data_IF_425391373201
#
_entry.id   IF_425391373201
#
_cell.length_a   1.000
_cell.length_b   1.000
_cell.length_c   1.000
_cell.angle_alpha   90.00
_cell.angle_beta   90.00
_cell.angle_gamma   90.00
#
_symmetry.space_group_name_H-M   'P 1'
#
loop_
_entity.id
_entity.type
_entity.pdbx_description
1 polymer ?
#
# COMPACT_ATOMS: atom_id res chain seq x y z
N UNK A 1 63.83 17.44 39.83
CA UNK A 1 63.01 16.07 39.57
C UNK A 1 62.25 15.29 40.00
N UNK A 2 60.59 16.36 39.94
CA UNK A 2 59.50 15.23 40.54
C UNK A 2 58.03 16.12 40.50
N UNK A 3 57.33 16.25 39.54
CA UNK A 3 56.43 16.22 38.90
C UNK A 3 55.13 15.22 38.63
N UNK A 4 55.90 13.97 38.10
CA UNK A 4 55.38 13.05 37.43
C UNK A 4 54.36 11.92 38.27
N UNK A 5 54.73 12.28 39.27
CA UNK A 5 54.00 11.09 40.15
C UNK A 5 52.18 11.89 40.70
N UNK A 6 52.30 13.14 41.15
CA UNK A 6 51.07 13.62 41.23
C UNK A 6 49.97 13.96 39.81
N UNK A 7 51.19 14.03 38.84
CA UNK A 7 49.63 14.32 37.40
C UNK A 7 49.14 12.71 37.17
N UNK A 8 49.69 12.00 37.51
CA UNK A 8 48.50 10.59 37.61
C UNK A 8 47.82 10.01 38.45
N UNK A 9 48.02 10.61 39.81
CA UNK A 9 47.02 10.47 40.74
C UNK A 9 46.06 11.89 40.18
N UNK A 10 46.06 13.19 39.88
CA UNK A 10 44.90 14.11 39.36
C UNK A 10 44.45 13.60 38.12
N UNK A 11 44.91 12.67 37.30
CA UNK A 11 44.25 12.06 36.33
C UNK A 11 43.23 10.93 36.44
N UNK A 12 43.69 10.11 37.38
CA UNK A 12 42.97 9.14 37.98
C UNK A 12 41.46 9.52 38.71
N UNK A 13 42.03 10.81 39.64
CA UNK A 13 40.81 10.92 40.20
C UNK A 13 40.07 11.89 39.99
N UNK A 14 39.67 13.04 38.29
CA UNK A 14 39.10 12.95 37.35
C UNK A 14 38.00 11.96 37.19
N UNK A 15 38.91 10.84 36.68
CA UNK A 15 37.66 9.67 35.58
C UNK A 15 37.09 9.24 36.54
N UNK A 16 37.15 9.12 38.33
CA UNK A 16 36.31 8.75 39.41
C UNK A 16 35.01 9.82 39.39
N UNK A 17 35.49 10.66 39.14
CA UNK A 17 34.48 11.76 39.08
C UNK A 17 33.64 12.31 38.56
N UNK A 18 34.27 12.02 37.14
CA UNK A 18 32.95 11.65 35.96
C UNK A 18 32.40 10.29 35.50
N UNK A 19 31.64 9.77 36.69
CA UNK A 19 31.12 9.30 36.42
C UNK A 19 30.39 8.71 35.61
N UNK A 20 31.06 8.13 34.29
CA UNK A 20 30.88 7.01 33.00
C UNK A 20 29.43 6.21 33.41
N UNK A 21 28.22 6.59 33.88
CA UNK A 21 27.23 5.46 33.94
C UNK A 21 27.15 4.84 32.43
N UNK A 22 27.96 3.89 32.43
CA UNK A 22 26.94 2.88 30.90
C UNK A 22 25.58 2.56 31.59
N UNK A 23 25.56 2.42 29.82
CA UNK A 23 24.22 1.67 30.26
C UNK A 23 24.15 0.10 30.66
N UNK A 24 22.92 -0.26 31.78
CA UNK A 24 22.83 -1.13 32.08
C UNK A 24 22.11 -2.40 31.35
N UNK A 25 22.36 -3.35 31.35
CA UNK A 25 22.14 -4.39 30.59
C UNK A 25 20.62 -4.99 31.17
N UNK A 26 19.87 -4.42 32.05
CA UNK A 26 18.51 -4.81 32.74
C UNK A 26 17.67 -3.27 32.21
N UNK A 27 18.65 -2.33 31.69
CA UNK A 27 18.19 -1.00 31.27
C UNK A 27 17.31 -1.14 29.97
N UNK A 28 18.25 -2.39 29.10
CA UNK A 28 18.25 -2.39 27.70
C UNK A 28 17.19 -4.05 27.75
N UNK A 29 17.05 -4.47 28.17
CA UNK A 29 16.36 -5.84 28.62
C UNK A 29 14.99 -5.69 28.74
N UNK A 30 14.88 -4.22 29.73
CA UNK A 30 12.96 -4.15 30.06
C UNK A 30 12.28 -3.51 29.07
N UNK A 31 13.21 -2.25 28.05
CA UNK A 31 13.37 -1.56 27.46
C UNK A 31 12.49 -2.80 25.72
N UNK A 32 13.48 -3.60 25.25
CA UNK A 32 13.28 -4.78 24.12
C UNK A 32 11.90 -5.36 24.80
N UNK A 33 11.55 -5.55 26.07
CA UNK A 33 10.52 -6.52 26.57
C UNK A 33 9.22 -5.55 26.29
N UNK A 34 9.09 -4.22 26.82
CA UNK A 34 8.08 -3.01 26.48
C UNK A 34 7.89 -3.04 24.85
N UNK A 35 8.83 -3.03 24.29
CA UNK A 35 8.38 -3.33 22.45
C UNK A 35 8.23 -4.07 22.01
N UNK A 36 8.47 -5.47 22.24
CA UNK A 36 8.28 -6.93 21.63
C UNK A 36 6.54 -7.13 23.02
N UNK A 37 6.26 -6.49 23.23
CA UNK A 37 4.05 -6.59 23.34
C UNK A 37 3.95 -5.38 22.85
N UNK A 38 4.66 -4.03 22.68
CA UNK A 38 3.74 -3.27 21.45
C UNK A 38 3.60 -4.32 20.41
N UNK A 39 5.22 -4.47 19.68
CA UNK A 39 5.03 -5.07 18.59
C UNK A 39 3.90 -6.50 18.58
N UNK A 40 3.92 -7.20 19.12
CA UNK A 40 3.06 -8.71 18.99
C UNK A 40 1.51 -8.21 18.88
N UNK A 41 1.36 -6.75 19.46
CA UNK A 41 -0.34 -6.75 19.17
C UNK A 41 -0.35 -5.48 17.97
N UNK A 42 0.90 -4.64 17.77
CA UNK A 42 0.82 -3.80 16.88
C UNK A 42 0.60 -4.52 15.22
N UNK A 43 1.79 -5.30 14.59
CA UNK A 43 1.82 -6.44 13.86
C UNK A 43 0.74 -6.75 13.08
N UNK A 44 -0.26 -7.47 13.90
CA UNK A 44 -1.45 -8.42 13.56
C UNK A 44 -2.51 -6.89 13.05
N UNK A 45 -2.20 -5.90 13.48
CA UNK A 45 -3.51 -4.95 13.03
C UNK A 45 -3.11 -4.18 12.01
N UNK A 46 -1.33 -3.55 12.13
CA UNK A 46 -1.24 -2.99 11.02
C UNK A 46 -1.22 -3.98 9.72
N UNK A 47 -1.27 -4.98 9.96
CA UNK A 47 -1.27 -5.95 8.47
C UNK A 47 -2.96 -6.08 8.05
N UNK A 48 -3.52 -5.99 8.94
CA UNK A 48 -5.26 -5.95 8.76
C UNK A 48 -5.78 -4.30 8.49
N UNK A 49 -4.87 -3.24 8.81
CA UNK A 49 -5.05 -1.93 7.95
C UNK A 49 -4.88 -1.92 6.59
N UNK A 50 -3.30 -2.57 6.64
CA UNK A 50 -3.06 -2.37 5.27
C UNK A 50 -3.49 -3.37 4.21
N UNK A 51 -3.95 -4.09 4.58
CA UNK A 51 -4.93 -4.64 3.40
C UNK A 51 -6.14 -4.40 3.24
N UNK A 52 -6.74 -3.88 4.12
CA UNK A 52 -7.99 -2.89 4.13
C UNK A 52 -7.19 -1.54 3.09
N UNK A 53 -6.24 -0.51 3.17
CA UNK A 53 -6.56 0.18 2.66
C UNK A 53 -6.30 -0.21 1.02
N UNK A 54 -5.34 -1.29 0.66
CA UNK A 54 -5.22 -1.64 -0.20
C UNK A 54 -6.63 -2.01 -0.96
N UNK A 55 -7.89 -2.82 -0.62
CA UNK A 55 -8.81 -3.10 -0.95
C UNK A 55 -9.40 -1.89 -1.30
N UNK A 56 -9.26 -0.77 -0.33
CA UNK A 56 -9.78 0.55 -0.64
C UNK A 56 -9.21 1.06 -1.95
N UNK A 57 -8.30 1.00 -1.78
CA UNK A 57 -7.58 1.92 -3.04
C UNK A 57 -7.96 1.06 -4.66
N UNK A 58 -7.75 0.10 -4.73
CA UNK A 58 -8.64 -0.92 -5.43
C UNK A 58 -9.78 -0.65 -6.01
N UNK A 59 -11.19 -0.69 -5.14
CA UNK A 59 -11.84 0.23 -5.15
C UNK A 59 -12.31 1.90 -5.90
N UNK A 60 -11.49 2.06 -5.29
CA UNK A 60 -11.37 3.69 -5.71
C UNK A 60 -10.43 3.95 -7.04
N UNK A 61 -9.67 3.26 -8.04
CA UNK A 61 -9.76 2.79 -9.18
C UNK A 61 -10.32 2.25 -9.85
N UNK A 62 -11.01 1.37 -9.32
CA UNK A 62 -12.55 0.94 -10.17
C UNK A 62 -13.17 1.90 -10.51
N UNK A 63 -13.71 2.94 -9.73
CA UNK A 63 -14.40 4.12 -9.64
C UNK A 63 -13.97 5.37 -10.77
N UNK A 64 -12.60 5.11 -10.84
CA UNK A 64 -12.02 6.46 -12.11
C UNK A 64 -11.71 5.81 -13.11
N UNK A 65 -11.43 4.56 -13.08
CA UNK A 65 -11.79 3.82 -14.31
C UNK A 65 -13.28 3.90 -15.02
N UNK A 66 -14.10 3.43 -14.19
CA UNK A 66 -15.45 3.76 -14.90
C UNK A 66 -16.07 5.21 -15.54
N UNK A 67 -15.12 5.92 -14.50
CA UNK A 67 -15.05 7.47 -14.93
C UNK A 67 -14.73 7.83 -16.35
N UNK A 68 -13.31 7.38 -16.36
CA UNK A 68 -12.63 7.51 -17.74
C UNK A 68 -12.91 6.65 -18.71
N UNK A 69 -14.05 5.62 -18.26
CA UNK A 69 -14.30 4.73 -19.55
C UNK A 69 -15.45 5.28 -20.06
N UNK A 70 -16.52 5.96 -19.21
CA UNK A 70 -17.65 6.57 -19.47
C UNK A 70 -17.07 8.00 -20.42
N UNK A 71 -15.93 8.93 -20.11
CA UNK A 71 -15.88 10.16 -20.46
C UNK A 71 -14.96 9.77 -21.94
N UNK A 72 -13.99 8.90 -22.18
CA UNK A 72 -13.61 7.98 -23.65
C UNK A 72 -15.03 8.08 -24.68
N UNK A 73 -15.77 7.03 -24.10
CA UNK A 73 -17.12 6.88 -24.98
C UNK A 73 -17.96 8.10 -25.38
N UNK A 74 -17.44 9.13 -24.26
CA UNK A 74 -18.46 10.36 -24.78
C UNK A 74 -17.67 11.21 -26.07
N UNK A 75 -16.54 11.07 -25.76
CA UNK A 75 -15.24 11.32 -26.64
C UNK A 75 -15.11 11.00 -28.29
N UNK A 76 -14.97 9.53 -27.95
CA UNK A 76 -15.08 8.53 -29.57
C UNK A 76 -16.40 8.08 -29.47
N UNK A 77 -17.43 8.34 -29.99
CA UNK A 77 -18.73 7.32 -30.02
C UNK A 77 -18.33 7.18 -31.29
N UNK A 78 -18.65 5.46 -31.18
CA UNK A 78 -18.55 3.84 -32.05
C UNK A 78 -17.17 3.54 -32.18
N UNK A 79 -15.86 3.82 -31.28
CA UNK A 79 -15.10 3.65 -31.36
C UNK A 79 -14.93 2.50 -30.73
N UNK A 80 -14.71 1.32 -31.43
CA UNK A 80 -14.31 0.03 -30.76
C UNK A 80 -13.00 -0.34 -29.65
N UNK A 81 -13.29 -1.32 -28.56
CA UNK A 81 -12.36 -1.71 -27.86
C UNK A 81 -11.51 -0.74 -26.82
N UNK A 82 -11.96 -0.03 -25.42
CA UNK A 82 -11.19 0.46 -24.44
C UNK A 82 -10.08 -0.13 -24.39
N UNK A 83 -9.07 -0.31 -23.98
CA UNK A 83 -8.20 -0.70 -23.05
C UNK A 83 -7.51 0.38 -21.93
N UNK A 84 -6.69 -0.19 -20.50
CA UNK A 84 -6.61 0.30 -20.15
C UNK A 84 -5.48 1.56 -20.44
N UNK A 85 -4.70 1.51 -21.00
CA UNK A 85 -3.02 1.70 -21.85
C UNK A 85 -4.04 3.25 -22.84
N UNK A 86 -5.18 3.49 -23.76
CA UNK A 86 -6.03 4.48 -23.92
C UNK A 86 -6.35 5.28 -23.02
N UNK A 87 -7.07 4.72 -21.48
CA UNK A 87 -7.71 5.76 -20.77
C UNK A 87 -6.21 6.09 -19.99
N UNK A 88 -5.11 6.14 -19.49
CA UNK A 88 -4.24 6.79 -19.14
C UNK A 88 -3.23 6.93 -19.97
N UNK A 89 -3.18 6.97 -21.00
CA UNK A 89 -2.85 7.94 -22.13
C UNK A 89 -3.63 9.40 -22.60
N UNK A 90 -5.09 8.81 -22.47
CA UNK A 90 -6.09 9.88 -23.14
C UNK A 90 -6.06 10.78 -21.86
N UNK A 91 -5.59 11.12 -20.68
CA UNK A 91 -5.96 11.63 -19.82
C UNK A 91 -7.11 12.17 -19.18
N UNK A 92 -7.63 10.92 -19.58
CA UNK A 92 -9.07 10.72 -18.86
C UNK A 92 -9.15 10.85 -16.99
N UNK A 93 -8.14 10.97 -16.56
CA UNK A 93 -8.09 10.72 -14.63
C UNK A 93 -7.57 9.63 -14.28
N UNK A 94 -7.20 8.26 -15.30
CA UNK A 94 -7.49 7.03 -14.30
C UNK A 94 -5.42 7.03 -14.76
N UNK A 95 -4.96 6.32 -13.39
CA UNK A 95 -3.80 5.41 -13.48
C UNK A 95 -4.30 4.42 -12.39
N UNK A 96 -3.45 2.76 -12.59
CA UNK A 96 -3.53 2.15 -11.70
C UNK A 96 -2.60 2.14 -10.98
N UNK A 97 -2.53 1.60 -9.34
CA UNK A 97 -2.30 1.97 -8.46
C UNK A 97 -1.42 0.59 -8.55
N UNK A 98 -0.32 0.51 -8.15
CA UNK A 98 0.64 -0.21 -7.85
C UNK A 98 0.31 -1.64 -7.27
N UNK A 99 -0.56 -1.69 -5.91
CA UNK A 99 -1.44 -2.52 -5.62
C UNK A 99 -3.02 -3.29 -5.95
N UNK A 100 -3.20 -2.55 -7.31
CA UNK A 100 -3.77 -2.86 -8.30
C UNK A 100 -3.35 -3.83 -9.12
N UNK A 101 -3.92 -4.84 -9.58
CA UNK A 101 -3.65 -5.77 -10.81
C UNK A 101 -5.17 -6.61 -11.29
N UNK A 102 -5.08 -7.44 -12.14
CA UNK A 102 -5.72 -8.19 -12.54
C UNK A 102 -6.70 -7.88 -13.46
N UNK A 103 -6.76 -6.47 -14.03
CA UNK A 103 -7.66 -5.74 -14.51
C UNK A 103 -8.22 -6.08 -15.95
N UNK A 104 -9.44 -6.79 -15.85
CA UNK A 104 -10.51 -7.27 -16.95
C UNK A 104 -12.18 -6.54 -17.25
N UNK A 105 -12.37 -6.95 -18.43
CA UNK A 105 -13.90 -7.10 -18.68
C UNK A 105 -13.84 -4.87 -19.38
N UNK A 106 -12.97 -4.79 -19.70
CA UNK A 106 -13.42 -3.64 -20.62
C UNK A 106 -14.06 -3.44 -22.04
N UNK A 107 -14.54 -2.44 -21.80
CA UNK A 107 -16.01 -2.89 -22.95
C UNK A 107 -15.62 -2.43 -24.43
N UNK A 108 -15.82 -3.65 -25.09
CA UNK A 108 -15.38 -3.66 -26.74
C UNK A 108 -16.24 -3.08 -27.55
N UNK A 109 -17.67 -2.75 -27.12
CA UNK A 109 -18.59 -2.07 -28.29
C UNK A 109 -18.99 -1.15 -26.90
N UNK A 110 -19.50 0.41 -27.44
CA UNK A 110 -19.84 1.60 -26.64
C UNK A 110 -21.67 0.95 -26.46
N UNK A 111 -21.99 -0.14 -26.88
CA UNK A 111 -23.44 -0.07 -26.57
C UNK A 111 -23.87 -1.34 -25.74
N UNK A 112 -23.02 -2.09 -25.11
CA UNK A 112 -23.04 -3.46 -24.57
C UNK A 112 -23.14 -2.62 -23.00
N UNK A 113 -23.74 -3.89 -22.04
CA UNK A 113 -23.42 -3.40 -20.53
C UNK A 113 -22.43 -4.16 -20.03
N UNK A 114 -21.19 -3.37 -19.55
CA UNK A 114 -19.84 -3.85 -19.09
C UNK A 114 -20.10 -3.78 -17.86
N UNK A 115 -18.64 -5.05 -17.51
CA UNK A 115 -18.24 -4.62 -16.14
C UNK A 115 -17.06 -4.94 -16.60
N UNK A 116 -16.25 -3.94 -14.95
CA UNK A 116 -14.78 -3.88 -15.36
C UNK A 116 -14.16 -4.70 -13.90
N UNK A 117 -13.33 -5.63 -13.72
CA UNK A 117 -13.05 -5.99 -12.76
C UNK A 117 -11.30 -5.43 -12.46
N UNK A 118 -11.45 -5.85 -11.32
CA UNK A 118 -9.96 -5.38 -10.56
C UNK A 118 -9.06 -6.09 -9.25
N UNK A 119 -7.96 -6.96 -9.23
CA UNK A 119 -7.44 -7.42 -7.66
C UNK A 119 -6.82 -6.53 -7.22
N UNK A 120 -7.60 -6.52 -5.71
CA UNK A 120 -6.75 -6.13 -4.50
C UNK A 120 -5.67 -7.28 -4.39
N UNK A 121 -4.71 -7.24 -3.14
CA UNK A 121 -3.84 -8.28 -2.71
C UNK A 121 -4.68 -9.60 -2.63
N UNK A 122 -5.37 -9.90 -2.46
CA UNK A 122 -6.37 -10.89 -1.57
C UNK A 122 -7.69 -10.97 -2.47
N UNK A 123 -8.29 -9.82 -2.95
CA UNK A 123 -9.42 -9.57 -3.20
C UNK A 123 -9.89 -9.61 -5.01
N UNK A 124 -10.63 -9.43 -5.54
CA UNK A 124 -11.50 -9.02 -6.51
C UNK A 124 -12.48 -8.06 -6.55
N UNK A 125 -12.78 -7.37 -6.71
CA UNK A 125 -13.57 -5.88 -6.95
C UNK A 125 -14.06 -6.44 -8.72
N UNK A 126 -15.00 -6.17 -8.73
CA UNK A 126 -15.88 -5.44 -9.92
C UNK A 126 -16.81 -4.17 -9.82
N UNK A 127 -16.92 -3.49 -10.96
CA UNK A 127 -17.79 -2.66 -11.05
C UNK A 127 -18.40 -2.26 -12.18
N UNK A 128 -19.73 -2.59 -12.67
CA UNK A 128 -20.63 -2.10 -13.98
C UNK A 128 -20.75 -0.48 -14.09
N UNK A 129 -21.76 -0.42 -15.34
CA UNK A 129 -21.71 0.86 -16.40
C UNK A 129 -23.00 1.36 -15.25
N UNK A 130 -23.91 0.75 -14.82
CA UNK A 130 -24.71 1.49 -13.88
C UNK A 130 -24.83 1.16 -12.86
N UNK A 131 -24.23 0.15 -12.47
CA UNK A 131 -23.99 -0.35 -10.34
C UNK A 131 -22.83 0.20 -10.31
N UNK A 132 -22.81 -0.24 -8.83
CA UNK A 132 -21.88 0.29 -7.90
C UNK A 132 -20.83 -1.17 -7.97
N UNK A 133 -19.65 -0.85 -6.91
CA UNK A 133 -18.45 -1.87 -6.55
C UNK A 133 -19.31 -3.47 -5.48
N UNK A 134 -18.82 -4.05 -6.21
CA UNK A 134 -18.69 -5.43 -5.80
C UNK A 134 -17.57 -6.40 -5.21
N UNK A 135 -17.89 -7.02 -4.34
CA UNK A 135 -16.72 -7.72 -3.72
C UNK A 135 -16.93 -8.96 -4.10
N UNK A 136 -15.75 -9.26 -5.26
CA UNK A 136 -16.32 -10.46 -5.54
C UNK A 136 -15.79 -11.76 -4.73
N UNK A 137 -15.18 -11.44 -3.64
CA UNK A 137 -14.26 -12.37 -2.82
C UNK A 137 -12.79 -12.40 -2.55
N UNK A 138 -12.84 -13.81 -2.98
CA UNK A 138 -11.23 -14.34 -2.99
C UNK A 138 -10.36 -14.00 -4.91
N UNK A 139 -9.41 -13.76 -4.78
CA UNK A 139 -8.49 -13.29 -5.91
C UNK A 139 -9.32 -14.50 -7.25
N UNK A 140 -10.19 -13.97 -8.04
CA UNK A 140 -10.22 -14.79 -8.82
C UNK A 140 -9.41 -14.39 -10.33
N UNK A 141 -9.17 -15.59 -10.95
CA UNK A 141 -8.35 -15.25 -12.62
C UNK A 141 -9.02 -14.21 -13.52
N UNK A 142 -8.71 -13.62 -13.97
CA UNK A 142 -8.96 -12.34 -15.42
C UNK A 142 -10.13 -13.19 -16.20
N UNK A 143 -10.97 -12.92 -15.78
CA UNK A 143 -11.67 -13.57 -16.68
C UNK A 143 -11.82 -13.28 -18.09
N UNK A 144 -11.40 -14.47 -18.84
CA UNK A 144 -10.60 -14.47 -20.42
C UNK A 144 -12.18 -14.22 -21.26
N UNK A 145 -11.62 -13.25 -21.88
CA UNK A 145 -13.14 -12.61 -23.08
C UNK A 145 -13.94 -13.44 -23.34
N UNK A 146 -15.26 -13.50 -23.75
CA UNK A 146 -15.83 -14.42 -24.38
C UNK A 146 -15.74 -14.61 -25.48
N UNK A 147 -14.94 -15.19 -26.33
CA UNK A 147 -15.12 -15.75 -27.46
C UNK A 147 -16.25 -15.41 -28.83
#
# INVERSE_FOLDING_TARGET
>A
MLKLHDTLAAARARREEEGEKGFTLIELLVVVIIIGILAAIAIPIFLGQQQSAQDSATQSDLRNAKTAIIAYQVDHPGEDAITIAMLEAGNYGFTSSETTSGWAGFPVDPTSEWEISANSPNKTFSISATGGIVDEGAVVAPAQPAN
#
